data_IF_534788166334
#
_entry.id   IF_534788166334
#
_cell.length_a   1.000
_cell.length_b   1.000
_cell.length_c   1.000
_cell.angle_alpha   90.00
_cell.angle_beta   90.00
_cell.angle_gamma   90.00
#
_symmetry.space_group_name_H-M   'P 1'
#
loop_
_entity.id
_entity.type
_entity.pdbx_description
1 polymer ?
#
# COMPACT_ATOMS: atom_id res chain seq x y z
N UNK A 1 -6.90 -0.56 7.83
CA UNK A 1 -7.02 -1.84 8.17
C UNK A 1 -5.62 -2.51 6.95
N UNK A 2 -5.64 -3.88 7.33
CA UNK A 2 -4.47 -4.84 7.16
C UNK A 2 -4.91 -5.66 6.69
N UNK A 3 -4.52 -6.34 5.49
CA UNK A 3 -5.19 -7.21 4.38
C UNK A 3 -4.08 -8.10 4.04
N UNK A 4 -4.21 -9.65 3.66
CA UNK A 4 -3.16 -10.30 3.76
C UNK A 4 -4.17 -11.57 2.15
N UNK A 5 -3.45 -11.72 1.36
CA UNK A 5 -3.80 -12.21 -0.26
C UNK A 5 -2.53 -13.35 -0.28
N UNK A 6 -3.05 -14.31 -1.01
CA UNK A 6 -2.17 -15.07 -1.96
C UNK A 6 -2.53 -15.59 -2.94
N UNK A 7 -1.96 -15.33 -4.03
CA UNK A 7 -2.14 -15.65 -5.75
C UNK A 7 -0.73 -15.95 -6.39
N UNK A 8 -1.48 -16.72 -7.20
CA UNK A 8 -0.22 -17.45 -8.58
C UNK A 8 0.74 -16.34 -8.97
N UNK A 9 2.27 -16.70 -8.78
CA UNK A 9 3.22 -15.58 -9.10
C UNK A 9 2.49 -14.87 -10.16
N UNK A 10 2.62 -15.86 -11.47
CA UNK A 10 2.20 -14.97 -13.00
C UNK A 10 1.15 -14.13 -12.81
N UNK A 11 0.21 -13.87 -11.66
CA UNK A 11 -1.10 -13.29 -11.52
C UNK A 11 -0.37 -12.10 -10.80
N UNK A 12 -0.22 -11.83 -10.08
CA UNK A 12 0.85 -10.77 -8.64
C UNK A 12 0.91 -9.50 -9.15
N UNK A 13 1.36 -9.43 -10.59
CA UNK A 13 1.61 -8.01 -10.36
C UNK A 13 0.10 -7.50 -11.07
N UNK A 14 -0.39 -8.32 -12.18
CA UNK A 14 -1.97 -7.56 -12.73
C UNK A 14 -3.02 -7.52 -11.59
N UNK A 15 -3.01 -8.68 -10.67
CA UNK A 15 -3.83 -8.10 -9.17
C UNK A 15 -3.96 -7.28 -8.61
N UNK A 16 -2.13 -6.83 -8.03
CA UNK A 16 -1.54 -5.83 -7.63
C UNK A 16 -2.17 -4.39 -8.41
N UNK A 17 -2.24 -4.59 -9.83
CA UNK A 17 -2.45 -3.15 -10.31
C UNK A 17 -3.63 -3.12 -10.28
N UNK A 18 -4.21 -3.67 -10.19
CA UNK A 18 -6.25 -4.19 -10.43
C UNK A 18 -6.63 -3.40 -8.99
N UNK A 19 -5.86 -3.89 -8.01
CA UNK A 19 -6.54 -3.42 -6.34
C UNK A 19 -5.69 -2.05 -6.53
N UNK A 20 -4.81 -1.68 -6.81
CA UNK A 20 -4.34 -0.28 -7.11
C UNK A 20 -5.33 0.51 -7.75
N UNK A 21 -5.16 0.54 -8.88
CA UNK A 21 -7.05 1.26 -9.56
C UNK A 21 -7.77 1.13 -8.77
N UNK A 22 -8.68 0.58 -8.76
CA UNK A 22 -9.62 0.23 -7.83
C UNK A 22 -10.04 1.52 -6.71
N UNK A 23 -8.57 1.15 -5.90
CA UNK A 23 -8.52 1.97 -4.28
C UNK A 23 -8.24 3.82 -5.31
N UNK A 24 -7.68 3.71 -6.36
CA UNK A 24 -7.23 4.97 -6.50
C UNK A 24 -8.34 5.97 -7.32
N UNK A 25 -9.33 5.25 -7.78
CA UNK A 25 -10.35 5.40 -8.76
C UNK A 25 -11.33 6.10 -7.34
N UNK A 26 -11.74 4.83 -6.54
CA UNK A 26 -12.88 4.90 -5.26
C UNK A 26 -12.26 5.77 -4.74
N UNK A 27 -11.04 6.14 -3.82
CA UNK A 27 -10.89 6.89 -3.24
C UNK A 27 -11.05 8.44 -3.32
N UNK A 28 -11.58 8.91 -4.75
CA UNK A 28 -11.76 10.32 -5.04
C UNK A 28 -13.46 10.76 -4.45
N UNK A 29 -14.32 9.58 -4.13
CA UNK A 29 -15.65 9.83 -4.17
C UNK A 29 -16.09 10.13 -2.20
N UNK A 30 -14.59 10.25 -1.40
CA UNK A 30 -14.20 10.42 -0.11
C UNK A 30 -14.27 11.50 0.17
N UNK A 31 -13.52 12.48 -1.11
CA UNK A 31 -12.58 13.70 -0.91
C UNK A 31 -13.19 14.71 -1.98
N UNK A 32 -13.28 16.20 -1.03
CA UNK A 32 -13.85 17.36 -2.30
C UNK A 32 -13.14 17.55 -3.37
N UNK A 33 -13.38 18.13 -4.28
CA UNK A 33 -12.99 18.73 -5.24
C UNK A 33 -11.57 19.54 -5.15
N UNK A 34 -11.78 20.03 -4.43
CA UNK A 34 -10.55 21.41 -4.00
C UNK A 34 -9.85 20.14 -2.97
N UNK A 35 -9.49 19.07 -2.57
CA UNK A 35 -8.93 18.03 -1.85
C UNK A 35 -7.85 17.50 -2.77
N UNK A 36 -8.94 16.93 -3.86
CA UNK A 36 -8.67 16.14 -4.52
C UNK A 36 -7.31 16.99 -5.67
N UNK A 37 -7.71 18.07 -6.24
CA UNK A 37 -7.24 19.71 -6.98
C UNK A 37 -5.86 19.66 -6.35
N UNK A 38 -6.07 19.79 -4.58
CA UNK A 38 -4.49 20.03 -3.92
C UNK A 38 -3.70 18.57 -3.82
N UNK A 39 -4.22 17.33 -3.71
CA UNK A 39 -3.76 16.17 -3.49
C UNK A 39 -3.36 15.83 -1.80
N UNK A 40 -4.60 16.62 -1.08
CA UNK A 40 -4.09 16.84 0.85
C UNK A 40 -5.40 17.12 1.17
N UNK A 41 -5.91 16.45 2.35
CA UNK A 41 -6.52 17.03 3.11
C UNK A 41 -6.08 18.09 4.84
N UNK A 42 -7.02 19.27 4.29
CA UNK A 42 -6.44 20.42 5.47
C UNK A 42 -7.27 19.54 6.83
N UNK A 43 -6.84 19.50 8.05
CA UNK A 43 -7.04 18.69 9.45
C UNK A 43 -6.54 19.30 10.54
N UNK A 44 -7.50 20.16 10.88
CA UNK A 44 -6.55 20.60 12.36
C UNK A 44 -6.32 19.77 13.41
N UNK A 45 -5.56 19.85 14.06
CA UNK A 45 -4.81 18.87 15.24
C UNK A 45 -5.67 19.42 16.69
N UNK A 46 -5.32 18.72 17.82
CA UNK A 46 -6.03 18.93 19.00
C UNK A 46 -5.56 19.73 19.63
N UNK A 47 -4.03 20.55 18.88
CA UNK A 47 -3.49 22.12 19.27
C UNK A 47 -4.32 23.69 18.72
N UNK A 48 -5.21 22.92 17.89
CA UNK A 48 -5.81 23.94 16.81
C UNK A 48 -4.92 24.49 16.02
N UNK A 49 -3.73 23.65 15.13
CA UNK A 49 -2.72 23.74 14.37
C UNK A 49 -3.07 22.97 13.37
N UNK A 50 -3.59 23.60 11.90
CA UNK A 50 -3.78 23.21 10.65
C UNK A 50 -2.81 22.17 10.14
N UNK A 51 -2.78 20.94 9.62
CA UNK A 51 -2.37 20.53 9.15
C UNK A 51 -2.86 19.74 7.96
N UNK A 52 -1.64 19.33 6.66
CA UNK A 52 -1.63 19.03 6.10
C UNK A 52 -2.10 17.19 5.74
N UNK A 53 -2.42 16.35 5.36
CA UNK A 53 -2.26 15.21 5.20
C UNK A 53 -2.54 14.39 3.93
N UNK A 54 -1.31 13.96 3.46
CA UNK A 54 -1.94 13.28 2.09
C UNK A 54 -3.07 12.45 1.41
N UNK A 55 -3.81 12.43 0.58
CA UNK A 55 -4.97 11.97 0.15
C UNK A 55 -4.23 10.16 0.65
N UNK A 56 -5.58 9.49 0.91
CA UNK A 56 -5.26 8.16 1.42
C UNK A 56 -4.91 7.11 0.46
N UNK A 57 -3.92 6.48 0.44
CA UNK A 57 -3.15 5.16 -0.63
C UNK A 57 -2.78 4.09 -0.11
N UNK A 58 -2.82 3.37 -0.95
CA UNK A 58 -2.58 1.62 -0.41
C UNK A 58 -1.20 1.42 -1.00
N UNK A 59 -0.94 0.57 0.46
CA UNK A 59 0.82 0.50 0.40
C UNK A 59 0.50 -1.23 0.71
N UNK A 60 1.38 -1.82 -0.77
CA UNK A 60 1.44 -3.60 -0.74
C UNK A 60 2.94 -3.91 -0.19
N UNK A 61 2.76 -5.00 0.59
CA UNK A 61 4.45 -5.63 0.72
C UNK A 61 4.06 -7.03 0.38
N UNK A 62 4.96 -7.72 -0.35
CA UNK A 62 4.71 -9.40 -0.79
C UNK A 62 5.88 -9.76 -0.95
N UNK A 63 6.16 -10.72 -0.83
CA UNK A 63 7.61 -12.27 -1.01
C UNK A 63 7.06 -12.89 -2.52
N UNK A 64 8.15 -13.34 -3.23
CA UNK A 64 8.08 -14.22 -4.37
C UNK A 64 8.09 -15.83 -3.82
N UNK A 65 6.83 -16.53 -3.46
CA UNK A 65 7.41 -17.75 -3.19
C UNK A 65 8.09 -18.94 -3.31
N UNK A 66 8.26 -18.76 -4.72
CA UNK A 66 8.65 -19.74 -5.95
C UNK A 66 10.25 -19.75 -6.19
N UNK A 67 10.45 -18.70 -5.61
CA UNK A 67 12.14 -18.12 -5.31
C UNK A 67 13.12 -18.53 -4.28
N UNK A 68 12.58 -19.11 -3.62
CA UNK A 68 13.06 -19.24 -1.87
C UNK A 68 12.74 -20.52 -1.95
N UNK A 69 13.87 -21.50 -0.76
CA UNK A 69 13.62 -22.98 -0.40
C UNK A 69 12.97 -22.77 0.94
N UNK A 70 11.92 -23.05 1.30
CA UNK A 70 10.93 -23.57 2.75
C UNK A 70 11.21 -22.19 3.22
N UNK A 71 10.02 -21.09 3.45
CA UNK A 71 10.00 -20.37 4.66
C UNK A 71 9.01 -20.80 5.75
N UNK A 72 9.48 -20.70 7.09
CA UNK A 72 7.73 -20.75 7.86
C UNK A 72 6.57 -19.42 7.60
N UNK A 73 5.83 -19.66 7.98
CA UNK A 73 4.43 -18.95 7.96
C UNK A 73 5.23 -17.29 8.62
N UNK A 74 6.00 -17.40 9.77
CA UNK A 74 6.54 -16.48 10.29
C UNK A 74 7.46 -15.45 9.57
N UNK A 75 8.31 -16.01 9.39
CA UNK A 75 9.45 -15.46 7.84
C UNK A 75 8.55 -14.94 7.04
N UNK A 76 7.44 -15.59 6.51
CA UNK A 76 6.48 -14.57 5.19
C UNK A 76 6.27 -13.14 5.54
N UNK A 77 5.69 -13.68 6.61
CA UNK A 77 4.74 -12.04 7.38
C UNK A 77 5.81 -11.04 7.57
N UNK A 78 6.96 -11.64 8.25
CA UNK A 78 8.00 -10.52 8.51
C UNK A 78 8.59 -9.78 7.11
N UNK A 79 9.04 -10.43 6.41
CA UNK A 79 9.25 -10.01 4.77
C UNK A 79 8.10 -8.96 4.60
N UNK A 80 6.97 -9.73 4.56
CA UNK A 80 5.97 -8.75 3.91
C UNK A 80 5.54 -7.89 4.83
N UNK A 81 5.55 -7.90 6.04
CA UNK A 81 5.76 -6.63 7.12
C UNK A 81 6.71 -5.37 6.33
N UNK A 82 7.96 -5.82 6.55
CA UNK A 82 8.87 -5.17 5.85
C UNK A 82 8.83 -4.31 4.65
N UNK A 83 8.59 -5.00 3.75
CA UNK A 83 8.50 -4.74 2.29
C UNK A 83 6.91 -3.90 2.36
N UNK A 84 6.26 -3.66 3.40
CA UNK A 84 5.06 -2.92 3.55
C UNK A 84 5.39 -1.65 4.41
N UNK A 85 6.43 -1.73 5.05
CA UNK A 85 6.82 -0.54 5.89
C UNK A 85 7.73 -0.08 4.66
N UNK A 86 8.50 -0.23 3.81
CA UNK A 86 9.53 0.76 2.88
C UNK A 86 8.41 1.19 1.62
N UNK A 87 7.32 0.03 1.03
CA UNK A 87 6.21 1.00 0.46
C UNK A 87 4.92 1.81 1.25
N UNK A 88 5.01 1.84 2.10
CA UNK A 88 4.17 3.36 2.87
C UNK A 88 5.57 4.39 2.91
N UNK A 89 6.82 4.23 2.96
CA UNK A 89 7.55 5.80 2.47
C UNK A 89 7.19 5.83 1.30
N UNK A 90 6.67 5.48 0.22
CA UNK A 90 6.34 6.08 -0.88
C UNK A 90 5.48 6.25 -1.52
N UNK A 91 5.46 7.61 -1.74
CA UNK A 91 4.07 8.24 -2.02
C UNK A 91 3.07 7.31 -2.89
N UNK A 92 1.84 7.54 -2.95
CA UNK A 92 0.75 6.98 -3.45
C UNK A 92 0.85 5.56 -3.83
N UNK A 93 -0.07 4.89 -3.97
CA UNK A 93 -0.39 3.71 -3.97
C UNK A 93 0.80 2.69 -4.85
N UNK A 94 1.11 1.70 -4.43
CA UNK A 94 2.58 0.42 -4.63
C UNK A 94 2.33 -0.80 -4.02
N UNK A 95 3.08 -1.63 -4.86
CA UNK A 95 3.99 -2.94 -4.27
C UNK A 95 5.38 -2.68 -4.28
N UNK A 96 5.58 -3.29 -3.67
CA UNK A 96 7.45 -3.48 -3.58
C UNK A 96 7.51 -5.54 -2.87
N UNK A 97 8.34 -5.84 -3.56
CA UNK A 97 8.13 -7.22 -3.80
C UNK A 97 10.08 -7.08 -2.95
N UNK A 98 9.72 -8.42 -2.40
CA UNK A 98 11.67 -8.57 -1.76
C UNK A 98 12.01 -9.21 -2.67
N UNK A 99 13.17 -8.64 -3.10
CA UNK A 99 13.88 -9.08 -3.56
C UNK A 99 15.83 -9.91 -3.25
N UNK A 100 15.54 -9.97 -1.71
CA UNK A 100 16.67 -10.64 -1.47
C UNK A 100 16.55 -11.94 -1.88
N UNK A 101 17.43 -12.51 -1.67
CA UNK A 101 17.42 -14.20 -2.02
C UNK A 101 17.78 -14.78 -0.73
#
# INVERSE_FOLDING_TARGET
DDFVFVVPVEKCADVADEIIQRIDRGIDEFYSKEDLQRGYVVATNREGNEMQHPLISLSMGGVNLAQRKVLTAFEVIDICTEMKKAAKEQPGSNLLLCKRQ
#
